data_IF_737326307914
#
_entry.id   IF_737326307914
#
_cell.length_a   1.000
_cell.length_b   1.000
_cell.length_c   1.000
_cell.angle_alpha   90.00
_cell.angle_beta   90.00
_cell.angle_gamma   90.00
#
_symmetry.space_group_name_H-M   'P 1'
#
loop_
_entity.id
_entity.type
_entity.pdbx_description
1 polymer ?
#
# COMPACT_ATOMS: atom_id res chain seq x y z
N UNK A 1 -16.12 -22.81 9.62
CA UNK A 1 -15.84 -23.28 11.25
C UNK A 1 -13.89 -23.19 11.34
N UNK A 2 -14.03 -22.19 12.50
CA UNK A 2 -12.93 -22.03 12.99
C UNK A 2 -12.48 -22.00 14.68
N UNK A 3 -11.27 -22.38 15.20
CA UNK A 3 -11.08 -22.65 16.14
C UNK A 3 -10.07 -22.18 16.90
N UNK A 4 -10.23 -21.95 18.05
CA UNK A 4 -8.74 -21.33 18.66
C UNK A 4 -8.41 -22.29 19.84
N UNK A 5 -7.18 -22.67 19.99
CA UNK A 5 -6.77 -23.82 20.87
C UNK A 5 -5.48 -23.49 21.56
N UNK A 6 -5.18 -23.73 22.74
CA UNK A 6 -4.38 -23.63 23.74
C UNK A 6 -3.15 -24.72 23.72
N UNK A 7 -1.99 -25.08 23.24
CA UNK A 7 -1.31 -26.44 23.51
C UNK A 7 -0.41 -26.01 24.73
N UNK A 8 -0.56 -26.04 25.92
CA UNK A 8 0.02 -26.42 27.16
C UNK A 8 1.03 -27.64 26.69
N UNK A 9 2.10 -27.53 27.80
CA UNK A 9 2.93 -28.51 27.63
C UNK A 9 2.67 -30.11 28.15
N UNK A 10 1.36 -29.66 29.18
CA UNK A 10 0.60 -31.09 29.90
C UNK A 10 -0.91 -31.32 29.29
N UNK A 11 -1.09 -31.06 28.38
CA UNK A 11 -2.77 -30.90 27.80
C UNK A 11 -2.38 -32.07 26.36
N UNK A 12 -3.15 -33.54 26.50
CA UNK A 12 -2.81 -34.29 25.43
C UNK A 12 -3.78 -33.77 24.18
N UNK A 13 -4.84 -32.99 24.32
CA UNK A 13 -5.35 -32.47 23.40
C UNK A 13 -5.63 -31.04 23.11
N UNK A 14 -5.48 -30.30 24.34
CA UNK A 14 -5.07 -28.89 24.34
C UNK A 14 -6.42 -28.36 24.87
N UNK A 15 -6.81 -26.90 25.48
CA UNK A 15 -7.75 -26.36 26.02
C UNK A 15 -8.68 -26.04 24.66
N UNK A 16 -9.88 -26.12 24.52
CA UNK A 16 -10.79 -25.09 23.42
C UNK A 16 -10.84 -24.09 23.83
N UNK A 17 -10.20 -22.92 23.24
CA UNK A 17 -10.76 -21.70 24.35
C UNK A 17 -12.08 -20.61 23.57
N UNK A 18 -12.20 -21.40 22.18
CA UNK A 18 -12.85 -20.71 21.72
C UNK A 18 -13.59 -21.83 20.45
N UNK A 19 -14.81 -21.56 19.20
CA UNK A 19 -15.04 -22.32 18.48
C UNK A 19 -16.16 -21.32 18.05
N UNK A 20 -15.88 -20.75 15.95
CA UNK A 20 -17.01 -20.06 15.80
C UNK A 20 -17.41 -20.19 14.20
N UNK A 21 -17.72 -19.73 13.51
CA UNK A 21 -18.08 -19.64 12.30
C UNK A 21 -18.19 -18.41 11.46
N UNK A 22 -17.26 -18.06 11.19
CA UNK A 22 -17.45 -16.88 10.49
C UNK A 22 -17.82 -16.20 9.04
N UNK A 23 -18.47 -15.73 8.57
CA UNK A 23 -19.27 -15.06 7.36
C UNK A 23 -17.99 -14.82 6.80
N UNK A 24 -18.47 -14.39 5.13
CA UNK A 24 -17.65 -13.85 3.94
C UNK A 24 -17.08 -12.57 4.26
N UNK A 25 -15.95 -12.15 4.26
CA UNK A 25 -15.11 -11.63 4.54
C UNK A 25 -15.18 -10.65 5.98
N UNK A 26 -15.56 -11.21 7.24
CA UNK A 26 -15.94 -10.84 8.33
C UNK A 26 -14.54 -10.70 9.25
N UNK A 27 -14.62 -9.29 9.88
CA UNK A 27 -13.59 -9.36 11.16
C UNK A 27 -14.24 -9.74 12.24
N UNK A 28 -13.86 -10.49 13.31
CA UNK A 28 -14.19 -10.27 14.84
C UNK A 28 -13.25 -10.42 15.59
N UNK A 29 -13.64 -10.21 16.70
CA UNK A 29 -12.71 -9.87 17.76
C UNK A 29 -13.01 -11.48 19.10
N UNK A 30 -12.13 -12.02 19.67
CA UNK A 30 -12.49 -12.80 20.36
C UNK A 30 -11.58 -12.71 21.84
N UNK A 31 -12.58 -12.68 22.79
CA UNK A 31 -11.59 -13.00 24.46
C UNK A 31 -12.92 -14.17 24.83
N UNK A 32 -11.65 -14.64 25.69
CA UNK A 32 -11.23 -15.63 26.32
C UNK A 32 -10.53 -15.91 27.60
N UNK A 33 -10.82 -16.65 28.70
CA UNK A 33 -10.35 -16.98 30.04
C UNK A 33 -9.47 -18.33 30.15
N UNK A 34 -8.02 -17.82 30.59
CA UNK A 34 -7.03 -18.89 29.93
C UNK A 34 -6.69 -19.14 31.98
N UNK A 35 -6.56 -20.29 32.58
CA UNK A 35 -6.63 -20.69 33.80
C UNK A 35 -5.04 -20.46 33.69
N UNK A 36 -4.65 -19.65 35.49
CA UNK A 36 -3.23 -19.09 35.39
C UNK A 36 -2.16 -20.35 35.74
N UNK A 37 -2.91 -21.18 36.18
CA UNK A 37 -2.22 -22.69 36.43
C UNK A 37 -1.88 -23.24 34.87
N UNK A 38 -2.94 -23.19 33.69
CA UNK A 38 -2.41 -23.72 32.45
C UNK A 38 -1.06 -22.44 31.32
N UNK A 39 -0.66 -21.54 32.37
CA UNK A 39 0.15 -20.69 32.00
C UNK A 39 1.65 -21.22 31.77
N UNK A 40 2.45 -21.62 30.93
CA UNK A 40 3.60 -21.61 31.18
C UNK A 40 4.40 -20.45 30.87
N UNK A 41 6.00 -20.99 30.84
CA UNK A 41 7.12 -19.79 29.90
C UNK A 41 7.50 -19.84 28.73
N UNK A 42 6.32 -20.61 28.27
CA UNK A 42 6.31 -20.29 26.47
C UNK A 42 5.03 -20.97 26.88
N UNK A 43 3.69 -20.46 25.80
CA UNK A 43 2.63 -20.61 25.26
C UNK A 43 2.12 -20.42 24.26
N UNK A 44 1.88 -21.99 23.43
CA UNK A 44 1.41 -21.64 22.22
C UNK A 44 -0.10 -21.16 21.76
N UNK A 45 -0.64 -20.07 21.07
CA UNK A 45 -1.80 -20.14 20.78
C UNK A 45 -2.05 -20.95 19.68
N UNK A 46 -2.86 -21.64 19.27
CA UNK A 46 -2.92 -22.30 17.93
C UNK A 46 -4.34 -21.77 17.11
N UNK A 47 -4.46 -21.23 16.04
CA UNK A 47 -5.72 -20.87 15.74
C UNK A 47 -5.76 -21.65 14.12
N UNK A 48 -6.97 -22.15 14.10
CA UNK A 48 -6.99 -23.48 12.89
C UNK A 48 -8.39 -23.23 12.11
N UNK A 49 -7.77 -23.09 10.92
CA UNK A 49 -9.39 -23.81 9.61
C UNK A 49 -9.74 -24.93 9.93
N UNK A 50 -11.17 -25.38 10.33
CA UNK A 50 -11.40 -26.46 10.06
C UNK A 50 -12.28 -26.60 8.87
N UNK A 51 -12.68 -25.65 7.97
CA UNK A 51 -13.59 -25.70 7.04
C UNK A 51 -12.66 -26.17 5.48
N UNK A 52 -11.35 -26.93 5.14
CA UNK A 52 -10.97 -27.48 4.41
C UNK A 52 -10.09 -26.38 3.39
N UNK A 53 -9.88 -26.71 2.27
CA UNK A 53 -8.99 -25.78 1.56
C UNK A 53 -9.01 -24.62 0.64
N UNK A 54 -10.59 -24.33 0.98
CA UNK A 54 -11.31 -22.83 0.76
C UNK A 54 -10.88 -21.79 1.02
N UNK A 55 -11.01 -21.53 2.66
CA UNK A 55 -11.08 -20.95 3.75
C UNK A 55 -10.16 -19.89 3.57
N UNK A 56 -9.57 -19.07 3.36
CA UNK A 56 -8.38 -18.16 4.15
C UNK A 56 -9.25 -17.27 5.41
N UNK A 57 -8.06 -17.69 6.51
CA UNK A 57 -8.10 -16.30 7.13
C UNK A 57 -6.59 -15.32 8.11
N UNK A 58 -6.34 -14.54 8.39
CA UNK A 58 -5.54 -14.35 8.88
C UNK A 58 -5.77 -13.29 10.14
N UNK A 59 -4.97 -13.54 10.95
CA UNK A 59 -4.65 -13.38 12.38
C UNK A 59 -3.98 -11.87 12.81
N UNK A 60 -5.20 -10.71 12.82
CA UNK A 60 -4.77 -9.36 12.82
C UNK A 60 -3.72 -9.15 13.72
N UNK A 61 -4.17 -9.51 15.16
CA UNK A 61 -3.68 -9.53 16.83
C UNK A 61 -3.88 -10.59 17.42
N UNK A 62 -3.07 -10.63 18.79
CA UNK A 62 -3.81 -11.71 19.81
C UNK A 62 -2.92 -10.93 20.45
N UNK A 63 -3.29 -11.06 22.09
CA UNK A 63 -3.02 -10.33 23.15
C UNK A 63 -3.00 -11.44 24.80
N UNK A 64 -2.94 -11.44 25.79
CA UNK A 64 -2.81 -11.88 26.94
C UNK A 64 -2.89 -10.96 28.04
N UNK A 65 -3.27 -11.19 28.97
CA UNK A 65 -3.71 -10.48 30.57
C UNK A 65 -3.42 -11.50 31.26
N UNK A 66 -1.80 -11.30 32.20
CA UNK A 66 -2.32 -12.24 32.88
C UNK A 66 -1.58 -11.37 34.34
N UNK A 67 -1.72 -12.32 35.31
CA UNK A 67 -0.71 -11.47 36.46
C UNK A 67 0.55 -11.81 36.31
N UNK A 68 1.71 -10.77 36.79
CA UNK A 68 2.95 -11.05 36.64
C UNK A 68 3.83 -10.23 37.63
N UNK A 69 4.62 -11.18 38.00
CA UNK A 69 5.97 -10.00 39.07
C UNK A 69 6.18 -8.64 37.93
N UNK A 70 6.84 -7.83 38.92
CA UNK A 70 7.32 -6.80 37.65
C UNK A 70 8.78 -7.19 37.59
N UNK A 71 9.21 -8.00 36.85
CA UNK A 71 10.66 -8.69 36.65
C UNK A 71 10.51 -8.14 35.16
N UNK A 72 11.53 -7.48 34.70
CA UNK A 72 12.07 -7.24 33.21
C UNK A 72 12.83 -7.92 32.42
N UNK A 73 13.91 -9.10 32.77
CA UNK A 73 14.67 -9.96 31.86
C UNK A 73 15.54 -8.49 31.63
N UNK A 74 16.00 -7.18 32.13
CA UNK A 74 17.17 -6.09 31.86
C UNK A 74 16.74 -5.62 30.48
N UNK A 75 15.16 -5.88 30.34
CA UNK A 75 14.56 -4.64 29.11
C UNK A 75 14.33 -3.54 29.73
N UNK A 76 14.72 -2.62 28.76
CA UNK A 76 15.29 -1.13 28.49
C UNK A 76 13.83 -0.39 28.77
N UNK A 77 12.19 -1.06 28.30
CA UNK A 77 10.74 -0.90 28.43
C UNK A 77 10.19 -1.89 28.69
N UNK A 78 8.95 -1.30 29.39
CA UNK A 78 8.35 -2.56 29.72
C UNK A 78 6.25 -2.03 29.59
N UNK A 79 5.76 -2.80 29.45
CA UNK A 79 3.96 -2.29 29.85
C UNK A 79 3.61 -3.49 30.44
N UNK A 80 3.18 -2.31 31.58
CA UNK A 80 2.50 -3.16 32.89
C UNK A 80 0.66 -2.75 32.59
N UNK A 81 0.10 -3.44 33.43
CA UNK A 81 -1.61 -3.12 33.72
C UNK A 81 -2.24 -3.36 35.02
N UNK A 82 -2.04 -2.14 35.36
CA UNK A 82 -2.38 -2.22 36.91
C UNK A 82 -4.17 -2.06 37.01
N UNK A 83 -4.27 -2.88 38.10
CA UNK A 83 -6.11 -2.91 38.71
C UNK A 83 -6.19 -1.69 39.51
N UNK A 84 -7.28 -0.96 39.32
CA UNK A 84 -7.76 0.15 40.42
C UNK A 84 -7.58 -0.02 41.71
N UNK A 85 -7.05 1.14 41.99
CA UNK A 85 -6.37 1.12 43.82
C UNK A 85 -7.13 2.14 44.20
N UNK A 86 -7.80 1.97 45.23
CA UNK A 86 -8.58 2.78 46.04
C UNK A 86 -7.33 3.76 47.20
N UNK A 87 -6.23 3.39 47.25
CA UNK A 87 -5.54 4.24 48.16
C UNK A 87 -4.25 4.11 47.55
N UNK A 88 -2.96 5.18 47.54
CA UNK A 88 -1.63 5.65 47.59
C UNK A 88 -1.24 3.77 47.37
N UNK A 89 -1.04 3.40 46.28
CA UNK A 89 -0.28 2.26 45.91
C UNK A 89 1.35 2.41 45.75
N UNK A 90 2.33 1.46 46.26
CA UNK A 90 3.96 1.64 46.12
C UNK A 90 4.18 0.14 45.21
N UNK A 91 5.06 0.22 43.75
CA UNK A 91 5.56 -0.78 43.12
C UNK A 91 7.33 -0.50 42.99
N UNK A 92 7.03 -1.78 43.43
CA UNK A 92 8.77 -2.60 42.86
C UNK A 92 8.99 -3.20 41.50
N UNK A 93 10.09 -2.25 40.93
CA UNK A 93 10.51 -2.95 39.61
C UNK A 93 11.88 -3.71 39.43
N UNK A 94 12.14 -4.86 39.52
CA UNK A 94 13.00 -5.57 39.36
C UNK A 94 13.68 -6.07 38.03
N UNK A 95 15.02 -6.29 37.78
CA UNK A 95 15.26 -6.29 36.71
C UNK A 95 15.34 -5.73 35.57
N UNK A 96 15.65 -4.45 35.66
CA UNK A 96 14.92 -3.57 34.89
C UNK A 96 16.44 -2.68 34.26
N UNK A 97 16.62 -2.43 32.65
CA UNK A 97 17.39 -1.59 32.23
C UNK A 97 17.22 -0.16 32.48
N UNK A 98 16.97 0.33 33.42
CA UNK A 98 16.66 1.76 33.85
C UNK A 98 17.62 2.87 33.70
N UNK A 99 18.41 2.78 33.76
CA UNK A 99 19.69 3.47 33.64
C UNK A 99 19.96 4.82 34.76
N UNK A 100 19.79 6.03 34.57
CA UNK A 100 19.97 7.05 35.87
C UNK A 100 19.01 7.72 35.93
N UNK A 101 17.69 7.88 35.24
CA UNK A 101 16.44 8.10 35.43
C UNK A 101 14.83 7.78 34.86
N UNK A 102 14.99 6.42 35.20
CA UNK A 102 13.57 5.56 34.54
C UNK A 102 12.66 5.73 34.78
N UNK A 103 11.99 5.74 33.82
CA UNK A 103 10.54 6.91 33.64
C UNK A 103 9.07 5.96 33.57
N UNK A 104 7.79 6.14 34.82
CA UNK A 104 6.54 5.41 34.29
C UNK A 104 5.65 6.63 34.28
N UNK A 105 5.28 6.20 32.68
CA UNK A 105 4.48 6.67 31.81
C UNK A 105 2.80 6.54 32.20
N UNK A 106 1.82 6.92 33.29
CA UNK A 106 0.94 6.66 33.28
C UNK A 106 -0.68 7.19 32.63
N UNK A 107 -0.81 6.28 31.09
CA UNK A 107 -1.76 6.90 30.23
C UNK A 107 -2.95 7.14 30.88
N UNK A 108 -3.99 6.82 32.10
CA UNK A 108 -5.10 7.53 31.97
C UNK A 108 -4.89 8.70 32.70
N UNK A 109 -3.80 9.42 33.54
CA UNK A 109 -3.70 10.20 34.13
C UNK A 109 -2.25 11.26 33.25
N UNK A 110 -1.69 10.79 32.06
CA UNK A 110 -0.99 11.55 31.44
C UNK A 110 0.70 12.14 32.09
N UNK A 111 0.53 11.14 33.33
CA UNK A 111 1.43 11.67 34.99
C UNK A 111 3.10 10.78 34.20
N UNK A 112 3.83 11.66 34.18
CA UNK A 112 5.30 11.41 34.11
C UNK A 112 6.03 11.17 35.77
N UNK A 113 6.49 10.18 36.05
CA UNK A 113 7.08 9.83 37.01
C UNK A 113 8.46 8.98 37.17
N UNK A 114 9.48 9.86 37.76
CA UNK A 114 10.79 8.96 37.34
C UNK A 114 10.57 8.48 38.76
N UNK A 115 11.50 6.94 38.47
CA UNK A 115 11.40 5.69 39.58
C UNK A 115 12.28 5.68 39.93
N UNK A 116 12.59 5.99 41.56
CA UNK A 116 13.51 6.23 42.50
C UNK A 116 14.49 4.64 42.60
N UNK A 117 15.87 4.79 42.19
CA UNK A 117 16.61 3.66 42.70
C UNK A 117 16.82 2.72 43.75
N UNK A 118 16.24 1.70 44.11
CA UNK A 118 16.43 1.20 45.01
C UNK A 118 17.43 -0.10 45.11
N UNK A 119 18.31 -0.78 44.14
CA UNK A 119 19.44 -1.29 43.69
C UNK A 119 20.00 -1.23 42.39
N UNK A 120 20.78 -2.09 41.99
CA UNK A 120 21.26 -2.76 40.72
C UNK A 120 19.98 -3.28 39.96
N UNK A 121 19.44 -2.20 39.00
CA UNK A 121 18.36 -2.50 38.11
C UNK A 121 17.22 -2.81 38.48
N UNK A 122 17.24 -1.95 39.95
CA UNK A 122 15.94 -2.27 40.74
C UNK A 122 15.49 -0.77 41.41
N UNK A 123 14.37 -0.63 40.79
CA UNK A 123 13.52 0.70 41.29
C UNK A 123 11.72 0.43 41.81
N UNK A 124 11.66 1.81 42.21
CA UNK A 124 10.40 1.75 42.75
C UNK A 124 9.35 3.09 42.25
N UNK A 125 7.98 2.97 42.29
CA UNK A 125 7.11 4.27 42.20
C UNK A 125 6.36 4.39 43.36
N UNK A 126 5.77 5.60 43.29
CA UNK A 126 4.64 5.39 43.95
C UNK A 126 3.40 6.04 42.76
N UNK A 127 1.90 5.13 42.79
CA UNK A 127 0.88 5.86 42.32
C UNK A 127 -0.37 6.25 43.40
N UNK A 128 -1.10 7.84 42.97
CA UNK A 128 -1.84 7.69 43.75
C UNK A 128 -3.25 6.96 44.11
N UNK A 129 -4.36 7.07 44.68
CA UNK A 129 -5.43 6.31 43.81
C UNK A 129 -6.06 6.28 42.85
N UNK A 130 -6.44 5.40 41.87
CA UNK A 130 -6.94 5.34 40.34
C UNK A 130 -8.14 4.79 40.65
N UNK A 131 -9.25 4.64 39.96
CA UNK A 131 -10.44 3.68 39.83
C UNK A 131 -10.44 3.31 38.47
N UNK A 132 -9.96 3.24 37.06
CA UNK A 132 -10.01 2.82 36.68
C UNK A 132 -8.51 1.62 36.35
N UNK A 133 -8.73 1.06 35.73
CA UNK A 133 -7.52 0.06 35.63
C UNK A 133 -6.89 1.25 34.40
N UNK A 134 -5.35 0.80 34.63
CA UNK A 134 -4.42 1.86 34.09
C UNK A 134 -3.23 0.88 33.45
N UNK A 135 -2.89 1.56 32.11
CA UNK A 135 -1.35 1.05 31.56
C UNK A 135 -0.17 2.09 32.28
N UNK A 136 0.32 1.59 32.43
CA UNK A 136 1.46 2.27 32.98
C UNK A 136 3.30 1.70 31.78
N UNK A 137 3.36 2.49 31.05
CA UNK A 137 4.94 2.27 30.46
C UNK A 137 5.90 3.01 31.17
N UNK A 138 6.60 1.31 31.55
CA UNK A 138 8.22 1.78 32.21
C UNK A 138 8.98 1.90 30.94
N UNK A 139 9.79 2.47 31.18
CA UNK A 139 10.92 2.98 29.73
C UNK A 139 12.46 3.69 30.46
N UNK A 140 13.23 3.34 29.81
CA UNK A 140 14.53 3.94 30.14
C UNK A 140 14.84 4.69 29.51
N UNK A 141 14.80 7.04 29.30
CA UNK A 141 14.74 7.83 28.64
C UNK A 141 15.91 7.47 27.47
N UNK A 142 17.17 7.24 27.95
CA UNK A 142 18.42 6.99 26.83
C UNK A 142 18.43 5.80 25.84
N UNK A 143 17.39 4.52 26.14
CA UNK A 143 17.80 3.65 25.11
C UNK A 143 16.10 3.61 24.44
N UNK A 144 14.85 3.78 25.29
CA UNK A 144 13.66 3.19 24.66
C UNK A 144 12.88 4.21 24.14
N UNK A 145 13.44 5.77 23.94
CA UNK A 145 12.55 6.39 23.36
C UNK A 145 13.68 6.57 22.24
N UNK A 146 12.82 6.91 20.84
CA UNK A 146 13.44 6.90 19.53
C UNK A 146 13.23 8.60 19.55
N UNK A 147 14.59 9.42 19.36
CA UNK A 147 15.33 11.05 19.68
C UNK A 147 14.25 11.26 17.79
N UNK A 148 13.16 12.21 18.28
CA UNK A 148 12.96 13.02 16.78
C UNK A 148 13.49 14.33 16.55
N UNK A 149 15.41 14.04 16.44
CA UNK A 149 16.04 15.16 16.06
C UNK A 149 15.73 16.58 15.13
N UNK A 150 14.68 16.32 14.17
CA UNK A 150 14.56 17.12 13.05
C UNK A 150 12.42 17.09 12.69
N UNK A 151 11.98 18.21 12.85
CA UNK A 151 10.65 17.86 12.61
C UNK A 151 10.99 19.21 11.12
N UNK A 152 9.88 18.67 9.77
CA UNK A 152 10.05 19.53 8.74
C UNK A 152 8.77 19.99 8.59
N UNK A 153 8.13 21.17 8.83
CA UNK A 153 7.36 21.16 8.04
C UNK A 153 6.15 20.86 6.41
N UNK A 154 5.49 20.55 6.49
CA UNK A 154 4.80 20.27 4.86
C UNK A 154 3.90 21.07 5.24
N UNK A 155 3.68 21.56 3.64
CA UNK A 155 3.10 22.73 2.74
C UNK A 155 2.15 22.00 2.14
N UNK A 156 0.63 21.70 2.25
CA UNK A 156 -0.03 21.21 1.50
C UNK A 156 -0.34 21.21 0.19
N UNK A 157 -0.17 20.49 -0.96
CA UNK A 157 -1.48 21.33 -2.03
C UNK A 157 -2.81 21.47 -1.88
N UNK A 158 -3.48 22.85 -2.27
CA UNK A 158 -4.82 22.95 -1.90
C UNK A 158 -5.68 22.36 -3.09
N UNK A 159 -5.88 21.15 -3.00
CA UNK A 159 -6.94 20.79 -4.17
C UNK A 159 -8.29 20.86 -3.74
N UNK A 160 -8.48 21.53 -3.19
CA UNK A 160 -10.24 22.14 -3.15
C UNK A 160 -10.85 22.81 -4.37
N UNK A 161 -12.08 22.80 -4.75
CA UNK A 161 -12.31 23.21 -5.94
C UNK A 161 -11.48 23.35 -7.49
N UNK A 162 -10.56 22.55 -7.31
CA UNK A 162 -9.52 22.46 -8.69
C UNK A 162 -10.96 22.03 -9.53
N UNK A 163 -10.87 22.55 -10.73
CA UNK A 163 -11.46 22.49 -11.47
C UNK A 163 -10.28 22.50 -13.04
N UNK A 164 -10.06 20.87 -12.98
CA UNK A 164 -9.35 20.25 -14.17
C UNK A 164 -10.10 19.39 -15.04
N UNK A 165 -9.29 18.76 -16.34
CA UNK A 165 -10.19 18.16 -16.62
C UNK A 165 -9.29 16.91 -17.24
N UNK A 166 -7.44 17.10 -17.10
CA UNK A 166 -6.70 15.89 -17.35
C UNK A 166 -5.85 16.06 -16.12
N UNK A 167 -5.91 14.73 -15.43
CA UNK A 167 -4.88 14.65 -14.06
C UNK A 167 -3.72 14.13 -14.66
N UNK A 168 -2.54 14.58 -14.36
CA UNK A 168 -1.27 13.99 -14.11
C UNK A 168 -1.01 13.72 -12.55
N UNK A 169 -0.58 12.49 -12.21
CA UNK A 169 0.20 12.25 -10.91
C UNK A 169 1.66 11.69 -11.43
N UNK A 170 2.12 12.45 -10.39
CA UNK A 170 3.79 12.16 -10.65
C UNK A 170 4.60 12.05 -9.36
N UNK A 171 5.46 11.72 -9.07
CA UNK A 171 6.15 11.58 -8.22
C UNK A 171 7.71 12.63 -8.01
N UNK A 172 7.91 13.72 -7.20
CA UNK A 172 9.05 15.14 -7.57
C UNK A 172 9.99 14.72 -7.79
N UNK A 173 10.77 13.52 -7.64
CA UNK A 173 11.79 13.02 -8.33
C UNK A 173 11.69 12.77 -10.02
N UNK A 174 10.45 12.88 -10.37
CA UNK A 174 10.36 12.86 -11.87
C UNK A 174 10.51 13.99 -12.72
N UNK A 175 10.52 14.94 -11.65
CA UNK A 175 10.26 16.83 -12.20
C UNK A 175 11.80 17.31 -12.03
N UNK A 176 12.74 16.32 -11.83
CA UNK A 176 13.80 16.74 -12.08
C UNK A 176 14.93 16.12 -12.20
N UNK A 177 15.50 16.81 -13.63
CA UNK A 177 16.57 15.96 -14.56
C UNK A 177 17.71 16.44 -14.18
N UNK A 178 17.89 16.75 -13.17
CA UNK A 178 19.55 17.25 -12.70
C UNK A 178 20.02 18.52 -13.53
N UNK A 179 19.44 19.06 -14.73
CA UNK A 179 19.79 20.27 -15.41
C UNK A 179 18.66 21.44 -15.25
N UNK A 180 17.31 20.90 -14.09
CA UNK A 180 16.67 22.18 -13.69
C UNK A 180 15.60 22.24 -14.65
N UNK A 181 15.12 21.15 -15.66
CA UNK A 181 14.31 20.54 -16.46
C UNK A 181 13.37 19.41 -16.04
N UNK A 182 11.72 19.88 -16.09
CA UNK A 182 11.04 19.54 -15.67
C UNK A 182 10.25 18.59 -16.52
N UNK A 183 10.21 17.20 -17.24
CA UNK A 183 9.34 16.83 -18.23
C UNK A 183 8.06 16.64 -17.98
N UNK A 184 8.02 16.61 -16.76
CA UNK A 184 6.44 16.25 -16.22
C UNK A 184 5.41 17.53 -16.81
N UNK A 185 6.30 18.65 -16.36
CA UNK A 185 5.74 20.16 -16.67
C UNK A 185 5.70 20.46 -18.07
N UNK A 186 6.36 20.02 -18.72
CA UNK A 186 6.86 20.04 -20.26
C UNK A 186 5.51 19.22 -21.02
N UNK A 187 5.25 17.75 -20.57
CA UNK A 187 3.93 17.45 -20.75
C UNK A 187 2.83 17.90 -20.55
N UNK A 188 2.63 18.54 -19.30
CA UNK A 188 1.18 19.49 -18.84
C UNK A 188 1.12 20.87 -19.96
N UNK A 189 2.17 20.79 -19.96
CA UNK A 189 2.11 22.45 -21.00
C UNK A 189 1.96 21.76 -21.90
N UNK A 190 2.17 21.02 -22.94
CA UNK A 190 1.62 20.38 -23.79
C UNK A 190 0.33 20.07 -23.95
N UNK A 191 -0.24 19.48 -22.93
CA UNK A 191 -1.46 19.17 -22.39
C UNK A 191 -2.41 20.31 -22.72
N UNK A 192 -1.73 21.42 -22.31
CA UNK A 192 -2.50 22.85 -22.27
C UNK A 192 -2.84 23.73 -23.37
N UNK A 193 -2.05 23.41 -24.23
CA UNK A 193 -1.92 23.76 -25.96
C UNK A 193 -2.97 23.91 -26.37
N UNK A 194 -3.08 24.17 -27.50
CA UNK A 194 -4.07 23.83 -28.50
C UNK A 194 -3.87 22.56 -29.44
N UNK A 195 -2.42 22.57 -29.29
CA UNK A 195 -2.22 21.21 -30.25
C UNK A 195 -2.25 20.11 -29.78
N UNK A 196 -1.69 20.04 -28.47
CA UNK A 196 -2.15 19.12 -27.21
C UNK A 196 -3.53 18.99 -26.21
N UNK A 197 -4.92 19.81 -27.11
CA UNK A 197 -5.89 19.64 -27.07
C UNK A 197 -6.61 20.17 -26.00
N UNK A 198 -5.87 21.13 -25.57
CA UNK A 198 -6.55 22.71 -24.88
C UNK A 198 -7.16 22.31 -23.45
N UNK A 199 -6.98 21.10 -22.77
CA UNK A 199 -6.61 20.79 -21.47
C UNK A 199 -6.56 21.81 -19.93
N UNK A 200 -7.54 21.88 -19.30
CA UNK A 200 -7.14 22.23 -17.49
C UNK A 200 -6.42 20.74 -17.19
N UNK A 201 -5.45 21.35 -17.05
CA UNK A 201 -4.38 20.27 -16.25
C UNK A 201 -3.53 20.47 -14.99
N UNK A 202 -4.38 19.75 -13.96
CA UNK A 202 -3.52 19.86 -12.73
C UNK A 202 -2.34 18.79 -12.72
N UNK A 203 -1.58 18.96 -12.37
CA UNK A 203 -0.51 18.35 -11.70
C UNK A 203 -0.33 18.06 -10.54
N UNK A 204 -0.09 15.99 -10.06
CA UNK A 204 -0.43 16.54 -8.60
C UNK A 204 0.32 15.70 -8.21
N UNK A 205 1.56 15.86 -6.79
CA UNK A 205 2.39 14.49 -6.63
C UNK A 205 2.17 13.87 -5.97
N UNK A 206 1.99 12.65 -5.75
CA UNK A 206 1.93 11.24 -5.87
C UNK A 206 2.30 11.30 -3.69
N UNK A 207 3.28 12.13 -3.61
CA UNK A 207 3.48 12.20 -1.78
C UNK A 207 2.68 13.11 -1.13
N UNK A 208 2.28 14.04 -1.59
CA UNK A 208 1.32 15.12 -1.49
C UNK A 208 0.14 14.46 -1.03
N UNK A 209 -0.81 13.52 -2.32
CA UNK A 209 -1.44 12.85 -2.55
C UNK A 209 -2.00 11.68 -1.09
N UNK A 210 -0.71 10.78 -1.14
CA UNK A 210 -0.22 10.06 0.11
C UNK A 210 -0.42 10.55 1.56
N UNK A 211 0.11 11.80 2.22
CA UNK A 211 -0.29 12.52 3.17
C UNK A 211 -1.69 12.70 3.42
N UNK A 212 -2.09 13.32 2.37
CA UNK A 212 -4.06 14.16 2.36
C UNK A 212 -4.45 13.16 2.40
N UNK A 213 -4.53 12.18 1.66
CA UNK A 213 -5.66 10.76 0.85
C UNK A 213 -5.34 9.32 1.62
N UNK A 214 -4.04 9.40 2.12
CA UNK A 214 -3.70 7.45 2.57
C UNK A 214 -3.79 7.43 3.70
N UNK A 215 -4.35 7.86 4.59
CA UNK A 215 -5.12 7.89 6.09
C UNK A 215 -3.50 7.42 6.71
N UNK A 216 -2.22 8.36 6.54
CA UNK A 216 -0.83 8.25 7.39
C UNK A 216 -0.41 7.02 6.67
N UNK A 217 -0.74 5.86 6.03
CA UNK A 217 -0.33 4.92 5.18
C UNK A 217 0.64 5.00 4.33
N UNK A 218 2.22 4.76 3.91
CA UNK A 218 2.81 5.26 3.25
C UNK A 218 2.75 4.08 1.84
N UNK A 219 2.52 5.09 0.66
CA UNK A 219 2.34 4.12 -0.28
C UNK A 219 1.29 3.58 -0.58
N UNK A 220 0.13 3.58 0.15
CA UNK A 220 -1.04 2.83 0.04
C UNK A 220 -1.76 3.27 -1.09
N UNK A 221 -2.14 2.21 -1.77
CA UNK A 221 -2.78 2.67 -3.40
C UNK A 221 -4.28 3.62 -2.67
N UNK A 222 -4.83 2.89 -1.90
CA UNK A 222 -5.82 3.68 -1.09
C UNK A 222 -5.95 5.56 -1.28
N UNK A 223 -4.70 5.91 -1.00
CA UNK A 223 -4.71 7.31 -1.25
C UNK A 223 -4.74 7.89 -2.47
N UNK A 224 -4.50 6.97 -3.85
CA UNK A 224 -4.91 7.88 -4.89
C UNK A 224 -6.03 6.91 -5.66
N UNK A 225 -6.56 6.32 -5.22
CA UNK A 225 -8.81 5.91 -5.22
C UNK A 225 -9.08 7.02 -4.24
N UNK A 226 -9.03 7.12 -3.13
CA UNK A 226 -9.50 8.16 -2.56
C UNK A 226 -9.10 9.85 -3.52
N UNK A 227 -8.05 10.21 -3.59
CA UNK A 227 -7.47 11.13 -4.75
C UNK A 227 -8.81 11.19 -6.07
N UNK A 228 -8.49 10.19 -6.46
CA UNK A 228 -9.63 9.70 -8.15
C UNK A 228 -11.34 10.20 -7.45
N UNK A 229 -11.37 9.52 -6.42
CA UNK A 229 -12.75 10.05 -6.27
C UNK A 229 -13.46 11.02 -5.60
N UNK A 230 -12.22 12.06 -4.96
CA UNK A 230 -12.60 13.15 -4.34
C UNK A 230 -12.44 14.80 -5.50
N UNK A 231 -12.84 14.32 -7.08
CA UNK A 231 -13.37 15.60 -7.92
C UNK A 231 -14.22 15.47 -7.85
N UNK A 232 -15.10 16.53 -7.45
CA UNK A 232 -16.79 16.93 -7.77
C UNK A 232 -17.00 16.79 -9.29
N UNK A 233 -16.29 16.85 -9.89
CA UNK A 233 -16.34 16.53 -11.55
C UNK A 233 -15.14 15.67 -11.93
N UNK A 234 -15.55 14.23 -12.25
CA UNK A 234 -15.07 13.47 -13.02
C UNK A 234 -14.00 13.53 -14.05
N UNK A 235 -12.32 13.86 -14.07
CA UNK A 235 -11.64 14.44 -15.00
C UNK A 235 -12.01 13.42 -16.76
N UNK A 236 -11.75 14.04 -17.60
CA UNK A 236 -11.99 13.11 -18.66
C UNK A 236 -10.50 12.23 -18.91
N UNK A 237 -9.27 12.75 -18.15
CA UNK A 237 -8.32 11.54 -18.18
C UNK A 237 -7.34 11.90 -17.19
N UNK A 238 -6.80 10.84 -16.68
CA UNK A 238 -5.83 10.93 -15.62
C UNK A 238 -4.52 9.80 -16.62
N UNK A 239 -3.56 10.68 -15.99
CA UNK A 239 -1.91 9.90 -16.35
C UNK A 239 -1.29 9.65 -15.24
N UNK A 240 -1.28 8.56 -15.02
CA UNK A 240 0.27 8.14 -13.97
C UNK A 240 1.43 8.17 -14.86
N UNK A 241 2.73 8.97 -14.06
CA UNK A 241 3.95 9.08 -14.51
C UNK A 241 5.14 8.68 -13.12
N UNK A 242 5.46 7.30 -13.92
CA UNK A 242 6.14 6.73 -12.73
C UNK A 242 5.66 5.16 -12.83
N UNK A 243 6.73 4.51 -12.09
CA UNK A 243 7.03 2.96 -11.81
C UNK A 243 6.23 2.60 -11.11
N UNK A 244 5.22 1.36 -11.64
CA UNK A 244 4.16 0.97 -11.12
C UNK A 244 5.03 0.15 -9.91
N UNK A 245 4.31 -0.27 -8.72
CA UNK A 245 5.13 -1.26 -8.34
C UNK A 245 3.48 -1.92 -7.13
N UNK A 246 3.33 -3.02 -7.32
CA UNK A 246 2.52 -3.82 -6.15
C UNK A 246 2.66 -3.49 -4.84
N UNK A 247 1.77 -3.52 -4.20
CA UNK A 247 1.33 -2.88 -2.68
C UNK A 247 2.36 -3.88 -1.61
N UNK A 248 2.01 -5.04 -1.85
CA UNK A 248 2.64 -6.27 -1.20
C UNK A 248 4.20 -6.03 -1.23
N UNK A 249 4.63 -5.85 -2.63
CA UNK A 249 6.18 -5.49 -2.66
C UNK A 249 6.50 -4.85 -2.07
N UNK A 250 5.71 -3.67 -1.64
CA UNK A 250 6.23 -1.72 -0.84
C UNK A 250 6.69 -2.44 0.18
N UNK A 251 4.90 -2.54 0.65
CA UNK A 251 5.58 -3.24 2.32
C UNK A 251 6.50 -3.83 2.65
N UNK A 252 7.05 -4.50 1.73
CA UNK A 252 8.62 -5.47 2.56
C UNK A 252 9.79 -4.84 2.40
N UNK A 253 9.62 -3.16 1.30
CA UNK A 253 10.73 -2.79 1.01
C UNK A 253 11.44 -1.95 2.00
N UNK A 254 12.45 -1.75 2.34
CA UNK A 254 13.35 -0.28 3.19
C UNK A 254 12.66 1.12 2.02
N UNK A 255 12.56 2.62 2.80
CA UNK A 255 12.01 3.91 2.13
C UNK A 255 13.28 3.90 0.96
N UNK A 256 14.83 4.22 1.24
CA UNK A 256 15.51 4.04 0.06
C UNK A 256 14.95 3.31 -1.39
N UNK A 257 14.70 2.22 -1.12
CA UNK A 257 14.87 1.30 -2.42
C UNK A 257 13.46 1.39 -3.27
N UNK A 258 12.76 2.72 -2.65
CA UNK A 258 11.26 3.25 -3.32
C UNK A 258 11.45 4.73 -4.35
N UNK A 259 12.63 4.81 -5.11
CA UNK A 259 12.41 6.36 -5.94
C UNK A 259 11.53 5.74 -6.49
N UNK A 260 10.40 6.83 -6.71
CA UNK A 260 9.64 7.74 -7.94
C UNK A 260 8.41 6.14 -8.54
N UNK A 261 8.54 5.48 -7.68
CA UNK A 261 7.15 5.03 -7.42
C UNK A 261 5.66 4.98 -7.54
N UNK A 262 4.68 4.82 -8.11
CA UNK A 262 3.13 4.80 -8.04
C UNK A 262 3.01 3.44 -7.82
N UNK A 263 2.44 3.31 -6.57
CA UNK A 263 1.42 1.82 -6.19
C UNK A 263 0.34 1.70 -7.16
N UNK A 264 0.29 0.19 -7.40
CA UNK A 264 -0.68 -0.45 -8.18
C UNK A 264 -1.74 -0.95 -6.93
N UNK A 265 -3.19 -1.02 -7.53
CA UNK A 265 -4.08 -1.98 -6.71
C UNK A 265 -4.40 -3.15 -6.95
N UNK A 266 -4.47 -3.82 -5.93
CA UNK A 266 -4.54 -5.38 -5.89
C UNK A 266 -3.18 -6.19 -6.59
N UNK A 267 -3.64 -7.67 -6.41
CA UNK A 267 -2.54 -8.08 -6.70
C UNK A 267 -3.03 -9.70 -7.94
N UNK A 268 -3.07 -9.82 -9.28
CA UNK A 268 -1.56 -9.14 -9.63
C UNK A 268 -2.41 -7.49 -9.59
N UNK A 269 -1.59 -6.43 -9.63
CA UNK A 269 -1.28 -4.98 -9.81
C UNK A 269 -2.30 -4.25 -11.20
N UNK A 270 -2.97 -3.69 -10.96
CA UNK A 270 -4.57 -2.89 -11.60
C UNK A 270 -4.07 -1.63 -11.58
N UNK A 271 -4.00 -0.35 -12.44
CA UNK A 271 -4.47 0.39 -12.61
C UNK A 271 -6.11 1.16 -12.87
N UNK A 272 -6.48 -0.17 -13.43
CA UNK A 272 -7.92 0.25 -14.11
C UNK A 272 -8.79 -0.23 -12.64
N UNK A 273 -8.41 -1.33 -11.83
CA UNK A 273 -9.15 -0.87 -10.81
C UNK A 273 -9.35 -0.52 -9.54
N UNK A 274 -7.83 0.51 -9.74
CA UNK A 274 -7.11 1.69 -8.65
C UNK A 274 -8.61 3.00 -8.52
N UNK A 275 -9.49 3.24 -10.09
CA UNK A 275 -9.75 3.63 -10.31
C UNK A 275 -11.46 3.53 -10.66
N UNK A 276 -11.57 2.15 -10.01
CA UNK A 276 -12.99 1.36 -10.14
C UNK A 276 -13.77 1.90 -9.15
N UNK A 277 -14.97 1.71 -9.16
CA UNK A 277 -16.13 1.88 -8.29
C UNK A 277 -15.98 0.88 -7.42
N UNK A 278 -16.75 0.82 -6.32
CA UNK A 278 -16.62 -0.28 -5.41
C UNK A 278 -17.80 -1.60 -6.03
N UNK A 279 -16.89 -2.67 -5.94
CA UNK A 279 -17.76 -3.76 -7.01
C UNK A 279 -17.94 -3.77 -8.46
N UNK A 280 -17.27 -2.74 -9.10
CA UNK A 280 -17.20 -2.46 -10.89
C UNK A 280 -15.78 -3.15 -10.63
N UNK A 281 -15.48 -3.70 -12.58
CA UNK A 281 -14.25 -3.64 -12.94
C UNK A 281 -13.77 -2.67 -14.07
N UNK A 282 -14.50 -2.10 -13.77
CA UNK A 282 -14.54 -0.86 -15.02
C UNK A 282 -13.60 0.86 -14.26
N UNK A 283 -12.74 1.03 -14.50
CA UNK A 283 -12.74 2.30 -14.30
C UNK A 283 -13.03 3.70 -14.12
N UNK A 284 -14.19 4.14 -13.44
CA UNK A 284 -14.81 5.55 -13.45
C UNK A 284 -14.22 6.59 -14.34
N UNK A 285 -12.61 6.88 -14.48
CA UNK A 285 -11.88 7.94 -14.73
C UNK A 285 -10.75 7.23 -16.02
N UNK A 286 -10.48 7.63 -17.24
CA UNK A 286 -10.32 6.39 -18.31
C UNK A 286 -8.62 6.93 -17.87
N UNK A 287 -7.73 6.02 -17.43
CA UNK A 287 -6.30 6.40 -16.81
C UNK A 287 -4.79 5.67 -17.92
N UNK A 288 -4.28 5.77 -17.79
CA UNK A 288 -3.12 5.57 -18.64
C UNK A 288 -1.67 5.42 -17.43
N UNK A 289 -0.72 5.15 -17.89
CA UNK A 289 0.35 4.75 -17.32
C UNK A 289 1.78 5.19 -18.18
N UNK A 290 2.52 6.20 -18.08
CA UNK A 290 4.01 6.48 -18.28
C UNK A 290 4.64 5.55 -17.81
N UNK A 291 5.15 4.36 -17.40
CA UNK A 291 5.92 3.97 -16.57
C UNK A 291 7.63 3.87 -16.71
N UNK A 292 7.75 5.34 -16.00
CA UNK A 292 9.09 5.97 -16.11
C UNK A 292 9.80 6.02 -15.28
N UNK A 293 10.81 5.40 -15.03
CA UNK A 293 12.34 5.58 -14.10
C UNK A 293 12.54 6.54 -13.76
N UNK A 294 13.20 7.74 -14.60
CA UNK A 294 14.66 8.71 -14.72
C UNK A 294 13.40 9.93 -16.11
N UNK A 295 13.47 11.12 -15.68
CA UNK A 295 12.62 12.11 -16.03
C UNK A 295 13.10 11.94 -17.78
N UNK A 296 14.18 11.43 -18.46
CA UNK A 296 14.47 11.34 -20.05
C UNK A 296 13.79 10.47 -20.48
N UNK A 297 13.13 9.55 -19.96
CA UNK A 297 12.20 8.64 -20.61
C UNK A 297 10.80 8.94 -20.71
N UNK A 298 10.30 10.51 -20.10
CA UNK A 298 9.35 11.36 -19.62
C UNK A 298 9.57 12.16 -21.16
N UNK A 299 10.58 12.75 -21.21
CA UNK A 299 10.98 13.25 -22.62
C UNK A 299 11.19 12.66 -23.85
N UNK A 300 11.29 11.38 -23.89
CA UNK A 300 11.17 10.40 -25.08
C UNK A 300 9.79 10.53 -25.24
N UNK A 301 8.63 10.20 -24.33
CA UNK A 301 7.43 9.74 -24.58
C UNK A 301 6.72 10.78 -25.64
N UNK A 302 6.61 11.88 -24.12
CA UNK A 302 6.42 13.22 -24.96
C UNK A 302 6.72 13.94 -26.59
N UNK A 303 8.21 13.24 -26.73
CA UNK A 303 8.35 14.05 -28.49
C UNK A 303 7.88 12.76 -29.00
N UNK A 304 7.21 11.46 -28.95
CA UNK A 304 6.61 10.64 -29.73
C UNK A 304 5.33 11.24 -29.79
N UNK A 305 4.90 11.68 -28.38
CA UNK A 305 3.16 11.82 -28.64
C UNK A 305 3.21 13.26 -29.37
N UNK A 306 4.09 14.04 -29.26
CA UNK A 306 4.49 15.57 -30.23
C UNK A 306 4.18 14.89 -31.76
N UNK A 307 5.08 14.14 -31.95
CA UNK A 307 5.08 13.68 -33.23
C UNK A 307 4.19 13.13 -33.78
N UNK A 308 3.85 11.84 -33.13
CA UNK A 308 2.75 11.29 -33.83
C UNK A 308 1.05 12.65 -33.96
N UNK A 309 0.86 13.41 -32.66
CA UNK A 309 -0.45 14.46 -32.83
C UNK A 309 0.28 15.26 -33.91
N UNK A 310 0.90 16.36 -34.03
CA UNK A 310 1.03 16.92 -35.11
C UNK A 310 1.21 16.42 -36.82
N UNK A 311 1.51 14.61 -36.69
CA UNK A 311 1.16 14.10 -38.14
C UNK A 311 0.08 13.40 -38.33
N UNK A 312 -1.01 14.03 -37.42
CA UNK A 312 -2.73 13.86 -37.37
C UNK A 312 -3.19 15.27 -38.13
N UNK A 313 -2.88 16.32 -37.93
CA UNK A 313 -3.54 17.14 -39.23
C UNK A 313 -2.90 17.61 -40.18
N UNK A 314 -1.22 17.33 -40.59
CA UNK A 314 -0.43 17.65 -41.80
C UNK A 314 -0.79 17.60 -43.09
N UNK A 315 -0.91 18.34 -44.16
CA UNK A 315 -1.61 18.22 -45.63
C UNK A 315 -0.87 17.11 -45.69
N UNK A 316 -1.68 16.04 -46.92
CA UNK A 316 -1.61 14.76 -46.76
C UNK A 316 -1.91 14.34 -48.68
N UNK A 317 -0.76 13.61 -48.95
CA UNK A 317 -1.22 12.63 -50.37
C UNK A 317 -1.61 11.27 -49.80
N UNK A 318 -1.49 10.14 -50.39
CA UNK A 318 -2.56 9.02 -50.15
C UNK A 318 -1.01 8.20 -49.99
N UNK A 319 -0.09 8.07 -50.01
CA UNK A 319 1.17 7.68 -50.43
C UNK A 319 1.85 7.53 -48.65
N UNK A 320 2.03 9.23 -47.90
CA UNK A 320 2.23 9.45 -47.02
C UNK A 320 2.05 8.64 -45.56
N UNK A 321 0.74 7.85 -45.90
CA UNK A 321 -0.14 7.64 -45.03
C UNK A 321 -0.51 6.32 -45.10
N UNK A 322 0.06 5.33 -46.22
CA UNK A 322 -0.13 3.98 -46.47
C UNK A 322 0.48 2.88 -45.52
N UNK A 323 1.23 3.59 -44.97
CA UNK A 323 2.09 2.99 -43.55
C UNK A 323 1.16 2.27 -42.39
N UNK A 324 0.14 3.00 -42.23
CA UNK A 324 -1.02 3.27 -41.39
C UNK A 324 -1.80 2.31 -41.69
N UNK A 325 -2.01 1.97 -42.65
CA UNK A 325 -2.68 0.54 -43.18
C UNK A 325 -2.49 -0.40 -42.78
N UNK A 326 -0.91 -0.65 -42.95
CA UNK A 326 -0.44 -1.78 -42.48
C UNK A 326 -0.51 -2.55 -40.83
N UNK A 327 -0.99 -3.75 -41.02
CA UNK A 327 -1.32 -4.16 -39.95
C UNK A 327 -0.46 -5.71 -40.16
N UNK A 328 0.29 -5.62 -38.61
CA UNK A 328 1.20 -7.03 -38.21
C UNK A 328 0.06 -7.72 -37.34
N UNK A 329 0.02 -9.03 -37.34
CA UNK A 329 -1.01 -9.91 -36.95
C UNK A 329 0.24 -10.73 -36.07
N UNK A 330 0.61 -10.77 -34.93
CA UNK A 330 1.82 -12.26 -34.31
C UNK A 330 0.29 -13.19 -34.07
N UNK A 331 0.84 -14.34 -34.35
CA UNK A 331 0.24 -15.40 -33.83
C UNK A 331 0.87 -16.49 -33.15
N UNK A 332 0.53 -16.78 -31.90
CA UNK A 332 1.36 -17.56 -30.38
C UNK A 332 0.41 -18.42 -30.41
N UNK A 333 0.70 -19.18 -29.61
CA UNK A 333 -0.22 -20.47 -28.62
C UNK A 333 1.22 -21.53 -28.07
N UNK A 334 0.37 -22.10 -27.20
CA UNK A 334 1.27 -23.62 -27.44
C UNK A 334 1.99 -24.66 -28.47
N UNK A 335 2.94 -24.99 -28.51
CA UNK A 335 3.55 -25.47 -29.74
C UNK A 335 3.13 -26.86 -29.39
N UNK A 336 2.55 -27.27 -30.79
CA UNK A 336 2.00 -28.92 -30.98
C UNK A 336 0.66 -29.10 -30.19
N UNK A 337 0.02 -27.63 -29.74
CA UNK A 337 -1.59 -27.74 -29.48
C UNK A 337 -2.16 -27.16 -30.55
N UNK A 338 -3.66 -27.12 -30.44
CA UNK A 338 -4.31 -26.88 -30.94
C UNK A 338 -4.87 -25.23 -30.93
N UNK A 339 -4.33 -24.61 -30.25
CA UNK A 339 -4.04 -23.24 -29.76
C UNK A 339 -3.27 -22.13 -31.09
N UNK A 340 -2.53 -22.96 -31.59
CA UNK A 340 -1.53 -21.74 -32.93
C UNK A 340 -2.95 -21.90 -33.76
N UNK A 341 -3.63 -22.84 -34.44
CA UNK A 341 -4.21 -22.96 -35.48
C UNK A 341 -5.87 -22.17 -35.00
N UNK A 342 -6.04 -22.07 -34.08
CA UNK A 342 -7.37 -21.70 -32.96
C UNK A 342 -6.90 -19.86 -33.38
N UNK A 343 -5.95 -19.74 -33.06
CA UNK A 343 -5.78 -18.00 -32.77
C UNK A 343 -5.26 -17.62 -34.06
N UNK A 344 -4.40 -19.09 -35.31
CA UNK A 344 -4.42 -18.32 -36.79
C UNK A 344 -5.75 -17.86 -37.21
N UNK A 345 -6.58 -18.94 -37.15
CA UNK A 345 -7.72 -18.51 -37.96
C UNK A 345 -8.80 -17.42 -37.32
N UNK A 346 -8.73 -17.02 -35.79
CA UNK A 346 -9.22 -15.69 -35.32
C UNK A 346 -8.48 -14.63 -35.72
N UNK A 347 -7.36 -14.46 -35.66
CA UNK A 347 -6.74 -13.62 -36.51
C UNK A 347 -7.19 -13.04 -38.21
N UNK A 348 -6.88 -14.76 -38.80
CA UNK A 348 -6.91 -14.26 -40.59
C UNK A 348 -9.01 -13.97 -40.59
N UNK A 349 -9.66 -13.86 -39.87
CA UNK A 349 -11.10 -13.76 -39.61
C UNK A 349 -10.90 -11.88 -39.32
N UNK A 350 -10.41 -11.49 -38.24
CA UNK A 350 -9.95 -10.07 -37.91
C UNK A 350 -9.74 -9.49 -39.40
N UNK A 351 -8.59 -10.37 -39.87
CA UNK A 351 -7.82 -9.31 -41.19
C UNK A 351 -8.75 -9.53 -42.30
N UNK A 352 -9.71 -10.60 -42.53
CA UNK A 352 -10.57 -9.79 -43.23
C UNK A 352 -11.58 -9.33 -43.41
N UNK A 353 -11.72 -8.83 -41.83
CA UNK A 353 -12.69 -7.40 -41.77
C UNK A 353 -12.11 -6.09 -41.94
N UNK A 354 -11.04 -6.87 -41.63
CA UNK A 354 -9.78 -5.00 -41.59
C UNK A 354 -9.44 -4.99 -43.18
N UNK A 355 -9.48 -5.98 -44.01
CA UNK A 355 -8.99 -5.59 -45.21
C UNK A 355 -9.90 -5.15 -45.96
N UNK A 356 -11.51 -5.22 -46.24
CA UNK A 356 -12.38 -5.65 -46.69
C UNK A 356 -13.61 -4.63 -46.37
N UNK A 357 -13.32 -3.47 -45.03
CA UNK A 357 -14.37 -2.51 -45.09
C UNK A 357 -13.22 -1.18 -45.39
N UNK A 358 -13.70 0.12 -45.10
CA UNK A 358 -13.56 1.13 -45.22
C UNK A 358 -11.62 1.54 -44.71
N UNK A 359 -11.32 0.76 -44.01
CA UNK A 359 -10.31 1.29 -43.62
C UNK A 359 -8.91 0.25 -44.47
N UNK A 360 -9.49 -0.70 -45.37
CA UNK A 360 -8.98 -1.31 -46.28
C UNK A 360 -7.49 -2.12 -45.96
N UNK A 361 -6.98 -2.07 -45.05
CA UNK A 361 -6.04 -2.86 -44.78
C UNK A 361 -5.13 -3.83 -45.15
N UNK A 362 -3.46 -3.15 -45.24
CA UNK A 362 -3.13 -4.59 -45.72
C UNK A 362 -2.03 -5.31 -44.86
N UNK A 363 -2.97 -6.62 -44.03
CA UNK A 363 -2.28 -7.40 -43.07
C UNK A 363 -1.90 -8.78 -43.45
N UNK A 364 -0.16 -8.51 -42.58
CA UNK A 364 0.93 -9.45 -42.91
C UNK A 364 0.32 -10.25 -41.63
N UNK A 365 0.39 -11.68 -41.49
CA UNK A 365 0.45 -12.30 -40.28
C UNK A 365 1.76 -13.14 -40.31
N UNK A 366 2.50 -13.42 -38.73
CA UNK A 366 3.54 -13.96 -38.51
C UNK A 366 3.03 -15.54 -37.57
N UNK A 367 3.47 -16.57 -37.79
CA UNK A 367 2.56 -17.81 -37.02
C UNK A 367 4.08 -17.93 -36.40
N UNK A 368 3.45 -18.62 -35.17
CA UNK A 368 4.70 -19.51 -34.08
C UNK A 368 4.94 -20.68 -35.15
N UNK A 369 6.27 -20.72 -35.20
CA UNK A 369 6.44 -22.61 -35.96
C UNK A 369 6.96 -23.03 -35.41
N UNK A 370 7.91 -23.10 -34.20
CA UNK A 370 8.28 -24.11 -33.26
C UNK A 370 8.32 -23.38 -31.92
N UNK A 371 9.00 -23.95 -31.21
CA UNK A 371 9.03 -24.21 -29.55
C UNK A 371 10.49 -23.33 -29.08
N UNK A 372 11.20 -23.00 -29.94
CA UNK A 372 12.43 -22.72 -29.43
C UNK A 372 12.06 -20.76 -30.29
N UNK A 373 13.02 -20.09 -29.28
CA UNK A 373 12.66 -18.64 -30.01
C UNK A 373 13.08 -18.11 -30.96
#
# INVERSE_FOLDING_TARGET
>A
MRTFKTDAPNNADGQWLLNDTLGRYEVKEYAGQIAASALGRSHKLRIENLEGSGAAFSTAFASIEYPADFSFNRNSAATILLEPQNQKSYYEVTDFDGGEAPVAYVQNTLQRIVLEPLGNNQYRFTLPSFVQKTQVLLFNPGKALREVTQLSPVVFADYRNVQANYVIISHARLRNDGQGRDYVEEYAAYRRSSTGGAYQVLVADVNQIIDQFGYGIPDHPQALRNFGAYFEATPKYLLLIGHGIEYNLLRQRNAEMRPNILSLFGTPGSDNLMFAANGKLSSFIPTGRLAAQDPSQIRDYLNKVKEYEQNLDAPRNTQSLAWRKRVLHISGGNYGGNEIATFQARLQRTAAVLSNNDFGAIVSTVSKQSAKP
#
